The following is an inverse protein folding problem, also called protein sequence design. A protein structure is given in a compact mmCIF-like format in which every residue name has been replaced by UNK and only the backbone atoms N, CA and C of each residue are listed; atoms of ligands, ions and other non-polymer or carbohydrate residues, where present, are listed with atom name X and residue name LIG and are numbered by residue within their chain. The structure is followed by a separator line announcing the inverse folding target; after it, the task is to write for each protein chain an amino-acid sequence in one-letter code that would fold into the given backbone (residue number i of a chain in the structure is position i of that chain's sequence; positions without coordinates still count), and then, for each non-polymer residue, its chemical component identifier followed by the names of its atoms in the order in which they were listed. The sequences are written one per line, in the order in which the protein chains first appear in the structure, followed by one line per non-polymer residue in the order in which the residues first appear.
data_IF_111479164279
#
_entry.id   IF_111479164279
#
_cell.length_a   1.000
_cell.length_b   1.000
_cell.length_c   1.000
_cell.angle_alpha   90.00
_cell.angle_beta   90.00
_cell.angle_gamma   90.00
#
_symmetry.space_group_name_H-M   'P 1'
#
loop_
_entity.id
_entity.type
_entity.pdbx_description
1 polymer ?
#
# COMPACT_ATOMS: atom_id res chain seq x y z
N UNK A 1 -13.11 1.70 -10.60
CA UNK A 1 -12.04 2.42 -9.81
C UNK A 1 -11.90 3.77 -11.02
N UNK A 2 -13.01 4.93 -9.97
CA UNK A 2 -12.04 6.15 -10.83
C UNK A 2 -10.70 6.65 -10.50
N UNK A 3 -9.95 7.54 -11.69
CA UNK A 3 -8.50 7.82 -11.10
C UNK A 3 -8.10 8.60 -10.39
N UNK A 4 -9.41 8.94 -9.36
CA UNK A 4 -9.35 10.31 -7.95
C UNK A 4 -8.83 9.05 -6.88
N UNK A 5 -9.92 8.06 -6.97
CA UNK A 5 -9.46 6.79 -6.21
C UNK A 5 -8.16 6.14 -6.31
N UNK A 6 -7.77 6.12 -7.83
CA UNK A 6 -6.62 5.24 -7.84
C UNK A 6 -5.35 6.29 -7.09
N UNK A 7 -5.28 7.69 -7.14
CA UNK A 7 -4.52 8.71 -6.82
C UNK A 7 -4.58 8.44 -5.64
N UNK A 8 -5.62 8.43 -4.91
CA UNK A 8 -5.67 8.65 -3.32
C UNK A 8 -4.93 7.66 -3.07
N UNK A 9 -5.79 6.64 -3.50
CA UNK A 9 -4.80 4.91 -2.75
C UNK A 9 -3.41 4.92 -3.22
N UNK A 10 -2.68 5.31 -4.08
CA UNK A 10 -0.96 5.47 -4.44
C UNK A 10 -0.39 6.39 -3.45
N UNK A 11 -1.28 7.65 -3.31
CA UNK A 11 -0.71 8.66 -1.91
C UNK A 11 -0.51 8.09 -0.91
N UNK A 12 -1.41 6.74 -0.26
CA UNK A 12 -1.67 6.45 1.09
C UNK A 12 -0.62 5.56 0.89
N UNK A 13 -0.40 4.99 -0.14
CA UNK A 13 0.70 3.76 -0.27
C UNK A 13 2.09 4.50 -0.35
N UNK A 14 2.66 5.18 -0.92
CA UNK A 14 3.72 6.10 -1.16
C UNK A 14 4.16 6.93 0.40
N UNK A 15 2.99 7.32 0.86
CA UNK A 15 2.84 7.55 2.58
C UNK A 15 4.09 6.60 3.41
N UNK A 16 2.85 5.31 3.62
CA UNK A 16 3.13 4.17 4.16
C UNK A 16 4.51 3.41 3.83
N UNK A 17 4.83 3.49 2.52
CA UNK A 17 6.73 3.28 2.16
C UNK A 17 7.64 4.27 2.84
N UNK A 18 7.27 5.38 2.38
CA UNK A 18 7.97 6.78 3.11
C UNK A 18 8.28 6.64 4.49
N UNK A 19 7.12 6.27 5.50
CA UNK A 19 6.84 6.54 6.79
C UNK A 19 7.81 5.04 7.46
N UNK A 20 8.40 4.28 6.42
CA UNK A 20 8.65 2.75 6.91
C UNK A 20 7.78 2.04 7.60
N UNK A 21 6.63 2.48 7.16
CA UNK A 21 5.54 1.45 7.59
C UNK A 21 5.41 0.05 6.66
N UNK A 22 5.80 -0.01 5.59
CA UNK A 22 6.35 -0.95 4.54
C UNK A 22 7.77 -0.76 3.88
N UNK A 23 8.68 -2.34 4.15
CA UNK A 23 9.98 -2.25 3.56
C UNK A 23 9.84 -2.48 2.34
N UNK A 24 10.58 -1.28 1.59
CA UNK A 24 10.03 -0.74 0.11
C UNK A 24 11.61 -2.31 -0.34
N UNK A 25 12.33 -1.94 0.63
CA UNK A 25 13.62 -3.52 0.12
C UNK A 25 12.97 -4.63 -0.39
N UNK A 26 12.14 -4.70 0.91
CA UNK A 26 11.18 -6.52 0.57
C UNK A 26 10.26 -6.48 -0.07
N UNK A 27 9.70 -5.68 -1.17
CA UNK A 27 9.04 -5.33 -1.87
C UNK A 27 9.82 -5.78 -3.58
N UNK A 28 11.60 -5.49 -3.61
CA UNK A 28 11.97 -5.55 -4.54
C UNK A 28 12.90 -6.97 -4.24
N UNK A 29 12.76 -7.80 -3.41
CA UNK A 29 13.12 -9.44 -2.89
C UNK A 29 13.24 -10.06 -4.14
N UNK A 30 13.64 -10.93 -4.63
CA UNK A 30 14.05 -11.73 -5.26
C UNK A 30 13.49 -13.37 -5.06
N UNK A 31 12.86 -13.08 -3.63
CA UNK A 31 12.05 -14.66 -2.92
C UNK A 31 10.33 -13.84 -3.47
N UNK A 32 10.19 -14.26 -4.62
CA UNK A 32 8.22 -13.67 -5.05
C UNK A 32 7.58 -13.78 -3.91
N UNK A 33 8.17 -15.05 -3.17
CA UNK A 33 6.52 -15.10 -2.25
C UNK A 33 7.06 -14.34 -0.76
N UNK A 34 7.83 -14.06 -0.72
CA UNK A 34 8.14 -12.97 0.46
C UNK A 34 7.69 -11.30 0.01
N UNK A 35 7.78 -10.91 -1.04
CA UNK A 35 7.39 -9.89 -2.10
C UNK A 35 6.03 -9.83 -2.60
N UNK A 36 5.50 -10.90 -3.21
CA UNK A 36 3.83 -11.10 -3.11
C UNK A 36 3.43 -10.41 -1.41
N UNK A 37 4.08 -11.43 -0.44
CA UNK A 37 3.10 -11.36 0.61
C UNK A 37 3.62 -9.65 1.39
N UNK A 38 4.47 -9.22 0.90
CA UNK A 38 4.34 -7.45 1.38
C UNK A 38 3.31 -6.57 0.64
N UNK A 39 3.49 -6.99 -0.94
CA UNK A 39 2.58 -6.27 -1.49
C UNK A 39 0.94 -6.39 -1.43
N UNK A 40 0.94 -7.62 -0.77
CA UNK A 40 -0.77 -8.29 -0.46
C UNK A 40 -1.01 -7.34 1.21
N UNK A 41 -0.39 -7.10 1.95
CA UNK A 41 -0.18 -6.47 2.82
C UNK A 41 -0.44 -4.96 2.92
N UNK A 42 0.72 -4.43 2.26
CA UNK A 42 0.37 -2.93 1.24
C UNK A 42 -0.70 -2.49 0.58
N UNK A 43 -1.75 -3.35 -0.30
CA UNK A 43 -2.59 -3.09 -0.24
C UNK A 43 -3.65 -3.00 0.43
N UNK A 44 -3.52 -4.63 1.26
CA UNK A 44 -4.36 -4.06 2.73
C UNK A 44 -4.65 -3.13 3.29
N UNK A 45 -3.54 -2.44 4.32
CA UNK A 45 -3.42 -1.06 4.67
C UNK A 45 -4.28 -0.07 3.87
N UNK A 46 -3.75 -0.23 2.49
CA UNK A 46 -3.94 1.03 1.57
C UNK A 46 -5.58 1.33 1.75
N UNK A 47 -6.18 -0.15 1.67
CA UNK A 47 -7.54 -0.10 1.49
C UNK A 47 -8.37 0.40 2.74
N UNK A 48 -7.78 -0.12 3.90
CA UNK A 48 -8.56 0.22 5.21
C UNK A 48 -8.08 1.69 5.48
N UNK A 49 -7.27 2.25 5.32
CA UNK A 49 -7.36 3.59 5.10
C UNK A 49 -7.61 4.29 4.64
N UNK A 50 -7.87 4.47 3.47
CA UNK A 50 -8.83 4.88 2.37
C UNK A 50 -10.18 4.67 2.82
N UNK A 51 -10.62 3.33 3.28
CA UNK A 51 -12.04 3.53 3.76
C UNK A 51 -12.18 4.51 4.79
N UNK A 52 -11.20 4.43 5.88
CA UNK A 52 -11.35 4.97 7.26
C UNK A 52 -11.43 6.36 7.07
N UNK A 53 -10.93 6.70 5.55
CA UNK A 53 -10.93 8.56 5.02
C UNK A 53 -12.29 9.11 4.24
N UNK A 54 -12.42 8.12 3.77
CA UNK A 54 -14.01 8.09 2.71
C UNK A 54 -14.94 7.84 3.99
N UNK A 55 -15.02 7.12 4.83
CA UNK A 55 -16.38 6.41 5.47
C UNK A 55 -16.67 7.62 7.05
N UNK A 56 -15.26 7.78 6.93
CA UNK A 56 -15.03 8.74 8.30
C UNK A 56 -15.84 10.36 8.13
#
# INVERSE_FOLDING_TARGET
MTDAQIQAKATIAAALIQSRSIDAEALGSLNKDISNHKLAHLKELTERIYLVLTDG
#
